data_IF_064146229533
#
_entry.id   IF_064146229533
#
_cell.length_a   1.000
_cell.length_b   1.000
_cell.length_c   1.000
_cell.angle_alpha   90.00
_cell.angle_beta   90.00
_cell.angle_gamma   90.00
#
_symmetry.space_group_name_H-M   'P 1'
#
loop_
_entity.id
_entity.type
_entity.pdbx_description
1 polymer ?
#
# COMPACT_ATOMS: atom_id res chain seq x y z
N UNK A 1 -4.07 -6.48 -16.77
CA UNK A 1 -3.42 -6.15 -17.86
C UNK A 1 -2.14 -6.28 -17.29
N UNK A 2 -1.19 -6.96 -18.42
CA UNK A 2 0.52 -6.55 -18.19
C UNK A 2 1.24 -4.94 -18.27
N UNK A 3 2.25 -4.66 -17.39
CA UNK A 3 3.23 -3.66 -17.82
C UNK A 3 3.39 -3.06 -18.99
N UNK A 4 3.49 -3.79 -20.47
CA UNK A 4 3.76 -3.56 -21.60
C UNK A 4 3.05 -2.43 -22.08
N UNK A 5 1.40 -2.27 -21.58
CA UNK A 5 1.00 -0.74 -22.39
C UNK A 5 1.35 0.33 -22.01
N UNK A 6 1.81 0.15 -20.62
CA UNK A 6 2.16 1.12 -19.97
C UNK A 6 4.08 1.90 -19.88
N UNK A 7 4.88 0.60 -20.65
CA UNK A 7 6.05 1.10 -21.42
C UNK A 7 5.65 1.76 -22.28
N UNK A 8 4.73 1.00 -23.12
CA UNK A 8 4.21 1.52 -24.27
C UNK A 8 3.42 2.69 -24.23
N UNK A 9 3.03 3.37 -23.91
CA UNK A 9 2.40 4.81 -23.71
C UNK A 9 3.69 5.86 -23.21
N UNK A 10 4.40 5.25 -22.41
CA UNK A 10 5.43 6.24 -22.17
C UNK A 10 6.36 6.20 -23.04
N UNK A 11 7.10 5.07 -24.09
CA UNK A 11 7.49 4.98 -24.99
C UNK A 11 7.28 5.74 -26.58
N UNK A 12 5.82 6.15 -26.44
CA UNK A 12 5.31 6.82 -27.50
C UNK A 12 5.34 8.41 -27.01
N UNK A 13 5.71 8.44 -25.65
CA UNK A 13 5.77 10.17 -25.44
C UNK A 13 6.50 10.98 -25.70
N UNK A 14 6.57 12.51 -25.92
CA UNK A 14 7.42 13.40 -26.21
C UNK A 14 8.35 13.62 -24.94
N UNK A 15 7.68 13.55 -23.64
CA UNK A 15 8.62 13.69 -22.62
C UNK A 15 9.75 12.74 -22.69
N UNK A 16 9.27 10.80 -22.85
CA UNK A 16 10.29 10.50 -22.83
C UNK A 16 11.52 10.35 -23.95
N UNK A 17 11.06 11.16 -25.57
CA UNK A 17 12.29 10.91 -26.12
C UNK A 17 13.02 11.88 -26.27
N UNK A 18 12.98 12.77 -25.12
CA UNK A 18 13.54 13.93 -24.88
C UNK A 18 14.09 13.46 -23.61
N UNK A 19 13.70 12.52 -22.66
CA UNK A 19 14.56 12.59 -21.44
C UNK A 19 15.89 11.43 -22.09
N UNK A 20 15.76 10.36 -22.91
CA UNK A 20 16.28 9.23 -23.46
C UNK A 20 17.63 9.68 -24.62
N UNK A 21 17.17 11.16 -25.46
CA UNK A 21 18.35 11.84 -26.01
C UNK A 21 19.18 12.05 -25.45
N UNK A 22 18.90 13.03 -24.31
CA UNK A 22 19.98 13.44 -23.22
C UNK A 22 20.78 12.21 -22.05
N UNK A 23 20.23 11.32 -22.08
CA UNK A 23 20.28 9.80 -21.47
C UNK A 23 20.70 8.91 -21.88
N UNK A 24 21.15 8.55 -22.94
CA UNK A 24 21.25 7.34 -23.94
C UNK A 24 21.57 6.31 -22.69
N UNK A 25 22.60 6.05 -22.24
CA UNK A 25 22.81 5.06 -20.84
C UNK A 25 21.79 4.80 -19.71
N UNK A 26 20.43 5.49 -19.82
CA UNK A 26 19.57 5.07 -19.04
C UNK A 26 18.79 4.18 -19.34
N UNK A 27 17.70 3.42 -18.12
CA UNK A 27 17.74 2.12 -18.05
C UNK A 27 16.55 1.92 -17.45
N UNK A 28 15.41 1.02 -17.74
CA UNK A 28 14.12 0.96 -16.89
C UNK A 28 14.60 0.11 -15.81
N UNK A 29 14.30 0.16 -14.39
CA UNK A 29 14.74 -0.21 -13.27
C UNK A 29 13.43 -0.75 -12.44
N UNK A 30 12.43 -0.32 -12.56
CA UNK A 30 11.84 -0.60 -11.43
C UNK A 30 10.26 0.14 -12.13
N UNK A 31 8.71 -0.65 -12.25
CA UNK A 31 7.37 -0.33 -11.87
C UNK A 31 7.08 -0.32 -10.60
N UNK A 32 6.35 1.25 -10.56
CA UNK A 32 5.44 1.59 -9.39
C UNK A 32 4.12 1.67 -9.27
N UNK A 33 3.54 1.18 -8.96
CA UNK A 33 1.76 0.85 -9.41
C UNK A 33 0.80 0.88 -7.66
N UNK A 34 -0.42 1.80 -7.84
CA UNK A 34 -0.54 2.11 -6.87
C UNK A 34 -2.09 1.63 -7.26
N UNK A 35 -3.00 0.57 -6.74
CA UNK A 35 -4.16 0.37 -6.96
C UNK A 35 -4.54 0.52 -6.11
N UNK A 36 -5.64 1.94 -6.06
CA UNK A 36 -6.76 2.11 -4.84
C UNK A 36 -8.10 1.39 -5.17
N UNK A 37 -8.76 0.86 -4.51
CA UNK A 37 -10.08 -0.10 -4.81
C UNK A 37 -11.03 0.69 -4.20
N UNK A 38 -11.20 1.25 -3.12
CA UNK A 38 -11.49 2.33 -2.77
C UNK A 38 -12.25 3.44 -3.38
N UNK A 39 -10.94 4.46 -4.23
CA UNK A 39 -11.24 5.40 -4.64
C UNK A 39 -11.61 5.04 -6.17
N UNK A 40 -10.52 4.32 -6.58
CA UNK A 40 -10.27 4.17 -8.45
C UNK A 40 -9.01 4.91 -8.80
N UNK A 41 -8.45 6.00 -7.58
CA UNK A 41 -7.69 6.52 -7.94
C UNK A 41 -6.01 5.90 -7.84
N UNK A 42 -6.27 5.29 -9.22
CA UNK A 42 -4.76 4.53 -9.60
C UNK A 42 -4.14 5.17 -10.34
N UNK A 43 -2.88 4.82 -9.76
CA UNK A 43 -1.27 5.69 -10.13
C UNK A 43 -0.22 4.56 -10.61
N UNK A 44 0.32 5.20 -11.83
CA UNK A 44 1.04 4.18 -12.60
C UNK A 44 2.19 5.14 -12.45
N UNK A 45 4.09 4.36 -12.40
CA UNK A 45 4.83 5.44 -12.22
C UNK A 45 5.75 4.13 -13.15
N UNK A 46 6.81 4.79 -13.40
CA UNK A 46 8.11 4.03 -14.62
C UNK A 46 9.52 4.63 -14.23
N UNK A 47 10.13 3.20 -13.58
CA UNK A 47 11.14 5.00 -13.01
C UNK A 47 12.62 4.07 -13.88
N UNK A 48 13.37 4.82 -14.46
CA UNK A 48 14.70 4.81 -15.33
C UNK A 48 15.91 4.80 -14.00
N UNK A 49 16.85 4.36 -14.31
CA UNK A 49 18.19 4.48 -14.00
C UNK A 49 19.20 5.61 -14.79
N UNK A 50 19.71 6.63 -14.23
CA UNK A 50 20.56 6.98 -15.16
C UNK A 50 21.89 6.74 -14.53
N UNK A 51 22.91 5.72 -14.50
CA UNK A 51 24.16 5.51 -14.55
C UNK A 51 24.99 6.82 -13.93
N UNK A 52 25.06 7.39 -15.26
CA UNK A 52 26.17 8.73 -15.66
C UNK A 52 26.19 9.37 -14.75
N UNK A 53 24.74 9.93 -13.76
CA UNK A 53 24.09 11.18 -12.87
C UNK A 53 23.92 10.50 -11.73
N UNK A 54 24.13 9.01 -11.50
CA UNK A 54 23.80 8.61 -10.45
C UNK A 54 21.90 8.90 -9.96
N UNK A 55 20.99 8.83 -11.15
CA UNK A 55 20.30 9.90 -10.32
C UNK A 55 18.74 8.60 -11.09
N UNK A 56 17.11 8.44 -10.60
CA UNK A 56 16.67 7.45 -10.69
C UNK A 56 15.62 8.81 -11.68
N UNK A 57 15.12 8.92 -12.63
CA UNK A 57 14.09 9.40 -13.28
C UNK A 57 12.75 8.84 -13.21
N UNK A 58 11.93 9.16 -12.82
CA UNK A 58 10.36 8.83 -12.16
C UNK A 58 9.73 9.38 -13.61
N UNK A 59 8.78 8.42 -14.24
CA UNK A 59 7.64 8.93 -15.24
C UNK A 59 6.50 8.73 -13.98
N UNK A 60 5.54 9.93 -14.54
CA UNK A 60 3.96 9.33 -14.01
C UNK A 60 3.20 9.35 -15.08
N UNK A 61 2.15 8.17 -15.10
CA UNK A 61 1.68 8.00 -16.60
C UNK A 61 0.33 8.57 -16.83
N UNK A 62 -0.13 9.03 -15.76
CA UNK A 62 -1.89 8.76 -15.60
C UNK A 62 -3.01 9.68 -16.24
N UNK A 63 -2.22 11.12 -15.84
CA UNK A 63 -2.72 12.11 -16.79
C UNK A 63 -2.37 12.33 -17.76
N UNK A 64 -0.89 12.97 -17.43
CA UNK A 64 -0.41 13.89 -18.52
C UNK A 64 1.33 12.68 -18.25
N UNK A 65 2.46 12.49 -18.92
CA UNK A 65 3.27 12.11 -19.13
C UNK A 65 4.52 13.30 -18.36
N UNK A 66 4.54 13.29 -16.95
CA UNK A 66 5.71 13.94 -16.12
C UNK A 66 6.61 13.32 -15.93
N UNK A 67 8.27 13.93 -16.25
CA UNK A 67 9.39 13.17 -15.48
C UNK A 67 10.50 14.25 -14.30
N UNK A 68 10.53 13.29 -13.09
CA UNK A 68 11.22 14.14 -12.05
C UNK A 68 12.67 12.98 -12.10
N UNK A 69 13.18 13.93 -12.23
CA UNK A 69 14.58 13.80 -11.66
C UNK A 69 15.26 13.73 -10.25
N UNK A 70 15.20 12.12 -9.44
CA UNK A 70 15.28 11.81 -8.04
C UNK A 70 16.71 11.55 -7.57
N UNK A 71 17.26 11.91 -6.66
CA UNK A 71 18.84 11.56 -6.09
C UNK A 71 18.64 10.23 -5.58
N UNK A 72 19.50 9.06 -5.76
CA UNK A 72 19.43 7.80 -4.98
C UNK A 72 20.02 8.04 -3.78
N UNK A 73 19.05 7.18 -3.16
CA UNK A 73 19.57 7.43 -1.28
C UNK A 73 20.32 5.88 -0.97
N UNK A 74 20.77 5.44 -2.01
CA UNK A 74 21.29 3.91 -1.66
C UNK A 74 22.84 3.98 -2.65
N UNK A 75 23.81 3.25 -2.44
CA UNK A 75 24.52 3.51 -2.87
C UNK A 75 25.03 2.00 -4.41
N UNK A 76 23.90 1.71 -3.69
CA UNK A 76 23.70 0.52 -4.55
C UNK A 76 23.01 0.13 -6.11
N UNK A 77 23.73 -0.08 -7.17
CA UNK A 77 23.16 0.49 -8.68
C UNK A 77 22.46 -0.61 -8.57
N UNK A 78 20.66 -0.25 -9.06
CA UNK A 78 19.93 -0.93 -9.34
C UNK A 78 19.79 -1.68 -10.71
N UNK A 79 18.85 -2.99 -10.36
CA UNK A 79 19.29 -3.97 -11.68
C UNK A 79 18.19 -3.50 -12.71
N UNK A 80 18.63 -3.81 -14.32
CA UNK A 80 17.77 -3.19 -15.04
C UNK A 80 16.40 -4.46 -15.57
N UNK A 81 15.57 -3.81 -15.48
CA UNK A 81 14.13 -4.60 -15.25
C UNK A 81 13.30 -4.78 -16.95
N UNK A 82 13.16 -5.84 -17.44
CA UNK A 82 12.87 -6.26 -18.41
C UNK A 82 11.00 -6.36 -18.18
N UNK A 83 10.72 -5.79 -19.96
CA UNK A 83 9.07 -5.20 -19.93
C UNK A 83 8.43 -6.03 -20.07
N UNK A 84 8.83 -7.66 -20.52
CA UNK A 84 8.14 -8.70 -20.01
C UNK A 84 7.42 -9.32 -18.73
N UNK A 85 6.46 -9.51 -18.11
CA UNK A 85 5.67 -10.00 -17.04
C UNK A 85 4.94 -10.85 -17.38
N UNK A 86 5.23 -11.76 -16.00
CA UNK A 86 3.92 -13.09 -16.88
C UNK A 86 2.99 -12.92 -16.22
N UNK A 87 2.84 -11.89 -14.52
CA UNK A 87 1.81 -11.47 -13.92
C UNK A 87 0.95 -10.66 -14.29
N UNK A 88 -0.43 -10.41 -13.90
CA UNK A 88 -1.03 -9.28 -14.79
C UNK A 88 -1.41 -8.26 -13.07
N UNK A 89 -1.33 -7.07 -13.08
CA UNK A 89 -1.29 -6.48 -12.27
C UNK A 89 -2.60 -6.72 -11.48
N UNK A 90 -3.74 -7.05 -12.37
CA UNK A 90 -5.40 -7.13 -11.94
C UNK A 90 -5.41 -8.56 -10.92
N UNK A 91 -4.24 -9.63 -11.17
CA UNK A 91 -4.35 -10.76 -11.04
C UNK A 91 -3.70 -10.74 -9.59
N UNK A 92 -3.19 -9.62 -9.12
CA UNK A 92 -2.25 -9.24 -7.73
C UNK A 92 -3.17 -9.61 -7.02
N UNK A 93 -4.10 -9.15 -6.54
CA UNK A 93 -5.13 -9.04 -5.72
C UNK A 93 -5.75 -10.60 -6.02
N UNK A 94 -6.18 -11.22 -6.57
CA UNK A 94 -6.88 -12.43 -6.62
C UNK A 94 -5.29 -13.52 -5.68
N UNK A 95 -4.11 -13.04 -6.13
CA UNK A 95 -2.75 -14.02 -5.61
C UNK A 95 -3.16 -13.55 -4.49
N UNK A 96 -3.10 -12.59 -3.47
CA UNK A 96 -2.42 -12.42 -2.30
C UNK A 96 -4.27 -12.43 -1.66
N UNK A 97 -5.33 -12.28 -2.16
CA UNK A 97 -6.33 -12.83 -1.50
C UNK A 97 -6.69 -14.35 -1.34
N UNK A 98 -5.95 -15.57 -1.83
CA UNK A 98 -5.72 -16.60 -1.85
C UNK A 98 -4.95 -16.82 -0.69
N UNK A 99 -3.94 -16.29 -0.63
CA UNK A 99 -2.44 -16.36 0.28
C UNK A 99 -3.18 -15.92 1.62
N UNK A 100 -4.07 -14.98 1.38
CA UNK A 100 -4.59 -14.27 2.98
C UNK A 100 -5.46 -15.25 3.52
N UNK A 101 -6.22 -16.14 2.73
CA UNK A 101 -7.26 -17.23 3.05
C UNK A 101 -6.04 -18.24 3.66
N UNK A 102 -5.54 -18.81 3.41
CA UNK A 102 -4.84 -19.77 3.47
C UNK A 102 -3.94 -19.84 4.98
N UNK A 103 -3.54 -18.27 5.16
CA UNK A 103 -3.05 -17.93 6.30
C UNK A 103 -4.27 -17.17 7.61
N UNK A 104 -5.60 -17.79 7.24
CA UNK A 104 -6.65 -17.31 8.11
C UNK A 104 -7.05 -15.60 8.34
N UNK A 105 -6.79 -14.78 7.00
CA UNK A 105 -6.37 -13.33 7.14
C UNK A 105 -8.11 -12.90 6.62
N UNK A 106 -8.69 -12.57 7.39
CA UNK A 106 -10.62 -12.52 6.97
C UNK A 106 -10.33 -10.97 6.63
N UNK A 107 -9.30 -9.72 6.75
CA UNK A 107 -9.60 -8.38 6.28
C UNK A 107 -9.33 -8.34 5.12
N UNK A 108 -10.22 -7.33 4.46
CA UNK A 108 -10.01 -7.00 3.33
C UNK A 108 -9.08 -5.79 2.53
N UNK A 109 -8.71 -6.00 1.29
CA UNK A 109 -7.35 -5.25 0.65
C UNK A 109 -8.54 -3.71 -0.02
N UNK A 110 -7.62 -2.64 0.79
CA UNK A 110 -8.28 -1.35 0.17
C UNK A 110 -7.45 -1.29 -1.07
N UNK A 111 -6.19 -0.92 -0.73
CA UNK A 111 -5.15 -0.42 -1.27
C UNK A 111 -3.90 -1.13 -1.85
N UNK A 112 -3.24 -1.61 -2.90
CA UNK A 112 -1.99 -1.98 -2.93
C UNK A 112 -1.20 -0.90 -3.30
N UNK A 113 -0.17 -1.20 -2.69
CA UNK A 113 1.23 -0.18 -3.72
C UNK A 113 2.23 -1.82 -3.93
N UNK A 114 2.51 -1.78 -5.28
CA UNK A 114 2.90 -2.64 -6.37
C UNK A 114 4.44 -2.11 -6.77
N UNK A 115 5.87 -2.60 -6.65
CA UNK A 115 6.62 -2.52 -6.78
C UNK A 115 7.39 -3.57 -7.45
N UNK A 116 7.44 -3.44 -9.00
CA UNK A 116 7.90 -4.42 -9.88
C UNK A 116 9.62 -3.76 -10.22
N UNK A 117 10.28 -5.27 -9.67
CA UNK A 117 11.75 -4.97 -9.82
C UNK A 117 12.34 -5.81 -10.23
N UNK A 118 14.04 -6.03 -11.08
CA UNK A 118 14.73 -6.92 -10.68
C UNK A 118 15.38 -7.15 -9.62
N UNK A 119 15.67 -8.46 -9.15
CA UNK A 119 16.64 -8.77 -8.10
C UNK A 119 17.05 -9.83 -8.15
N UNK A 120 18.21 -9.97 -8.45
CA UNK A 120 19.23 -11.20 -8.65
C UNK A 120 18.64 -11.71 -9.83
N UNK A 121 18.63 -10.88 -10.70
CA UNK A 121 17.89 -11.85 -11.91
C UNK A 121 16.58 -12.05 -11.85
N UNK A 122 15.75 -11.91 -11.29
CA UNK A 122 14.68 -12.49 -10.78
C UNK A 122 13.52 -11.19 -10.71
N UNK A 123 12.43 -11.34 -11.45
CA UNK A 123 11.80 -10.24 -11.17
C UNK A 123 10.63 -10.40 -10.15
N UNK A 124 10.73 -9.27 -9.01
CA UNK A 124 10.14 -9.96 -8.06
C UNK A 124 9.17 -8.87 -8.14
N UNK A 125 7.63 -8.29 -7.66
CA UNK A 125 6.52 -8.05 -7.22
C UNK A 125 6.55 -7.73 -6.08
N UNK A 126 7.39 -6.63 -5.25
CA UNK A 126 6.73 -6.00 -3.90
C UNK A 126 5.68 -5.52 -3.17
N UNK A 127 4.74 -5.56 -2.84
CA UNK A 127 3.35 -5.33 -2.50
C UNK A 127 3.28 -4.88 -0.81
N UNK A 128 2.55 -3.62 -0.67
CA UNK A 128 2.40 -3.12 0.53
C UNK A 128 0.99 -3.18 0.23
N UNK A 129 0.17 -3.53 1.25
CA UNK A 129 -1.42 -3.52 0.83
C UNK A 129 -2.04 -3.11 2.43
N UNK A 130 -2.70 -2.51 2.03
CA UNK A 130 -3.51 -1.72 3.08
C UNK A 130 -4.85 -2.01 3.61
N UNK A 131 -5.32 -2.72 5.02
CA UNK A 131 -6.44 -3.68 5.25
C UNK A 131 -7.63 -3.09 5.74
N UNK A 132 -8.47 -3.49 5.33
CA UNK A 132 -10.23 -3.11 6.21
C UNK A 132 -9.93 -2.59 8.32
N UNK A 133 -8.86 -2.99 8.42
CA UNK A 133 -8.68 -3.01 9.61
C UNK A 133 -7.47 -2.23 10.60
N UNK A 134 -6.79 -1.48 9.83
CA UNK A 134 -5.31 -0.64 9.99
C UNK A 134 -4.04 -1.76 10.03
N UNK A 135 -4.38 -3.03 9.21
CA UNK A 135 -3.68 -4.03 9.16
C UNK A 135 -2.54 -3.42 7.87
N UNK A 136 -1.52 -3.88 7.63
CA UNK A 136 -0.53 -3.86 6.34
C UNK A 136 0.04 -4.91 6.16
N UNK A 137 -0.28 -5.36 4.99
CA UNK A 137 0.44 -6.66 4.42
C UNK A 137 1.32 -6.42 3.56
N UNK A 138 2.85 -6.93 4.04
CA UNK A 138 3.91 -6.63 2.95
C UNK A 138 4.19 -7.82 2.64
N UNK A 139 4.13 -8.34 0.94
CA UNK A 139 4.62 -9.55 0.24
C UNK A 139 5.52 -9.09 -0.90
N UNK A 140 6.28 -10.21 -1.02
CA UNK A 140 7.30 -10.68 -2.50
C UNK A 140 6.45 -11.74 -3.15
N UNK A 141 5.90 -11.41 -3.99
CA UNK A 141 5.54 -12.67 -5.48
C UNK A 141 6.16 -12.44 -6.75
N UNK A 142 6.86 -13.72 -6.63
CA UNK A 142 7.78 -13.75 -7.95
C UNK A 142 7.46 -14.17 -9.22
N UNK A 143 7.33 -13.29 -10.22
CA UNK A 143 6.55 -13.23 -11.88
C UNK A 143 6.65 -14.35 -12.25
N UNK A 144 7.34 -14.95 -12.73
CA UNK A 144 7.68 -16.23 -13.09
C UNK A 144 6.72 -17.52 -12.64
N UNK A 145 7.25 -17.44 -11.48
CA UNK A 145 6.06 -18.74 -10.54
C UNK A 145 4.99 -18.44 -10.13
N UNK A 146 4.71 -17.21 -10.03
CA UNK A 146 3.33 -16.23 -9.26
C UNK A 146 2.96 -17.14 -8.04
N UNK A 147 4.24 -16.90 -7.42
CA UNK A 147 4.14 -17.70 -6.22
C UNK A 147 4.44 -16.41 -4.92
N UNK A 148 3.72 -16.54 -4.02
CA UNK A 148 4.49 -15.88 -2.97
C UNK A 148 5.62 -15.93 -2.20
N UNK A 149 6.82 -15.51 -1.96
CA UNK A 149 8.09 -15.79 -1.30
C UNK A 149 8.12 -15.28 -0.16
N UNK A 150 6.87 -14.43 0.13
CA UNK A 150 7.06 -13.85 1.72
C UNK A 150 6.02 -12.81 1.61
N UNK A 151 5.11 -13.62 2.76
CA UNK A 151 4.43 -12.97 3.54
C UNK A 151 4.41 -12.26 4.92
N UNK A 152 3.81 -10.80 5.36
CA UNK A 152 4.00 -10.50 6.68
C UNK A 152 2.81 -9.70 6.75
N UNK A 153 2.23 -9.85 8.03
CA UNK A 153 1.17 -9.14 8.59
C UNK A 153 1.66 -8.12 9.44
N UNK A 154 1.71 -6.83 9.83
CA UNK A 154 1.72 -6.02 10.35
C UNK A 154 0.50 -4.54 11.04
N UNK A 155 0.72 -4.34 11.95
CA UNK A 155 -0.55 -3.20 12.30
C UNK A 155 0.54 -1.97 11.98
N UNK A 156 -0.58 -1.09 11.73
CA UNK A 156 -0.10 0.50 11.76
C UNK A 156 0.41 1.17 12.57
N UNK A 157 -0.11 0.42 14.23
CA UNK A 157 0.55 0.73 15.75
C UNK A 157 1.76 0.35 15.58
N UNK A 158 2.44 -0.84 15.33
CA UNK A 158 3.82 -1.43 15.17
C UNK A 158 4.54 -0.62 14.50
N UNK A 159 4.53 0.38 13.18
CA UNK A 159 4.95 1.29 12.94
C UNK A 159 5.28 2.54 13.64
N UNK A 160 4.26 3.09 14.04
CA UNK A 160 4.14 4.25 15.43
C UNK A 160 5.09 3.81 16.37
N UNK A 161 4.94 2.56 16.62
CA UNK A 161 5.75 2.61 18.07
C UNK A 161 7.28 2.53 17.69
N UNK A 162 7.62 2.32 16.68
CA UNK A 162 8.81 2.15 15.25
C UNK A 162 9.80 3.48 15.42
N UNK A 163 8.55 4.44 15.50
CA UNK A 163 9.42 5.59 14.78
C UNK A 163 9.45 6.51 16.08
N UNK A 164 10.62 6.90 16.18
CA UNK A 164 11.46 7.91 17.70
C UNK A 164 10.23 8.91 17.49
N UNK A 165 9.96 9.19 18.89
CA UNK A 165 9.06 10.43 19.29
C UNK A 165 9.98 11.78 18.56
N UNK A 166 11.10 11.96 18.21
CA UNK A 166 12.19 13.14 18.07
C UNK A 166 11.54 13.09 16.45
N UNK A 167 11.31 12.16 15.92
CA UNK A 167 11.12 12.18 14.23
C UNK A 167 9.70 12.89 14.36
N UNK A 168 8.63 12.52 14.83
CA UNK A 168 7.38 13.27 14.51
C UNK A 168 7.38 14.97 15.17
N UNK A 169 8.45 14.81 15.80
CA UNK A 169 8.12 16.79 16.05
C UNK A 169 8.83 17.09 14.93
N UNK A 170 9.58 16.70 14.07
CA UNK A 170 10.28 17.60 13.00
C UNK A 170 9.83 17.39 11.45
N UNK A 171 8.52 16.35 11.60
CA UNK A 171 7.60 16.81 10.37
C UNK A 171 6.65 17.74 10.62
N UNK A 172 6.04 18.79 11.69
CA UNK A 172 5.31 19.53 11.47
C UNK A 172 5.76 20.54 10.49
N UNK A 173 5.04 21.04 9.52
CA UNK A 173 5.41 22.48 8.34
C UNK A 173 5.72 23.18 9.52
N UNK A 174 6.99 23.82 9.29
CA UNK A 174 7.20 24.94 10.19
C UNK A 174 6.05 25.76 9.82
N UNK A 175 5.14 26.35 10.36
CA UNK A 175 3.80 27.41 10.24
C UNK A 175 4.97 28.23 11.53
N UNK A 176 5.06 29.78 9.92
CA UNK A 176 5.87 30.95 10.58
C UNK A 176 4.87 31.32 11.81
N UNK A 177 5.61 31.59 13.12
CA UNK A 177 5.24 32.82 14.01
C UNK A 177 4.00 32.37 15.07
N UNK A 178 3.84 31.35 15.99
CA UNK A 178 3.70 32.49 17.23
C UNK A 178 2.39 31.20 17.86
N UNK A 179 3.25 30.50 18.62
CA UNK A 179 2.90 29.95 20.25
C UNK A 179 3.61 28.70 20.38
N UNK A 180 4.15 28.28 20.97
CA UNK A 180 5.40 26.94 21.60
C UNK A 180 4.27 26.25 22.07
N UNK A 181 3.73 25.19 21.61
CA UNK A 181 2.56 24.22 22.71
C UNK A 181 3.72 23.90 23.59
N UNK A 182 3.41 24.32 24.91
CA UNK A 182 3.55 23.23 25.98
C UNK A 182 3.73 22.07 25.89
N UNK A 183 4.79 21.18 26.68
CA UNK A 183 4.63 20.07 26.83
C UNK A 183 3.56 19.33 27.23
N UNK A 184 2.90 20.18 28.34
CA UNK A 184 1.75 19.89 29.20
C UNK A 184 0.76 20.01 27.86
N UNK A 185 0.51 20.79 26.84
CA UNK A 185 -0.43 20.84 25.91
C UNK A 185 -0.71 19.56 24.91
N UNK A 186 0.35 18.73 24.14
CA UNK A 186 0.97 17.42 23.99
C UNK A 186 0.59 16.46 25.03
N UNK A 187 0.86 16.07 26.09
CA UNK A 187 0.27 15.68 27.21
C UNK A 187 -1.32 15.61 27.44
N UNK A 188 -1.75 16.43 27.49
CA UNK A 188 -3.23 16.72 27.22
C UNK A 188 -4.19 15.88 25.62
N UNK A 189 -3.73 16.71 25.11
CA UNK A 189 -4.37 15.60 23.63
C UNK A 189 -4.11 14.40 23.52
N UNK A 190 -2.55 13.84 24.44
CA UNK A 190 -2.18 11.72 24.42
C UNK A 190 -3.41 11.68 25.47
N UNK A 191 -4.01 11.87 26.28
CA UNK A 191 -4.33 11.66 27.39
C UNK A 191 -6.24 11.49 26.64
N UNK A 192 -6.55 13.04 26.24
CA UNK A 192 -7.91 13.42 25.33
C UNK A 192 -7.59 11.82 24.86
N UNK A 193 -6.73 11.21 23.84
CA UNK A 193 -7.03 10.45 22.74
C UNK A 193 -6.72 8.92 23.62
N UNK A 194 -6.34 8.62 24.57
CA UNK A 194 -6.27 7.37 25.87
C UNK A 194 -8.36 7.22 26.14
N UNK A 195 -8.71 8.49 26.39
CA UNK A 195 -9.75 8.59 26.40
C UNK A 195 -10.91 8.46 26.01
N UNK A 196 -11.04 8.87 24.51
CA UNK A 196 -11.53 8.39 23.39
C UNK A 196 -11.30 7.26 22.54
N UNK A 197 -9.95 6.38 22.68
CA UNK A 197 -9.91 4.89 22.71
C UNK A 197 -10.84 3.96 23.77
N UNK A 198 -11.02 4.47 25.26
CA UNK A 198 -11.57 3.76 26.27
C UNK A 198 -12.90 3.97 26.35
N UNK A 199 -13.45 5.39 25.07
CA UNK A 199 -15.15 5.41 25.27
C UNK A 199 -15.78 4.32 23.71
N UNK A 200 -14.46 4.31 22.90
CA UNK A 200 -14.98 3.56 21.32
C UNK A 200 -14.99 2.44 22.34
N UNK A 201 -13.81 1.66 22.75
CA UNK A 201 -14.18 0.21 23.60
C UNK A 201 -15.29 -0.03 23.83
N UNK A 202 -15.79 1.16 24.86
CA UNK A 202 -16.93 0.76 25.67
C UNK A 202 -17.91 0.67 24.88
N UNK A 203 -18.36 1.50 24.24
CA UNK A 203 -19.15 1.60 23.11
C UNK A 203 -19.61 0.33 22.43
N UNK A 204 -18.26 -0.12 21.90
CA UNK A 204 -18.04 -1.51 21.23
C UNK A 204 -18.78 -2.49 21.82
N UNK A 205 -18.63 -2.50 22.75
CA UNK A 205 -18.60 -3.70 24.15
C UNK A 205 -20.31 -3.48 24.21
N UNK A 206 -20.75 -1.95 24.55
CA UNK A 206 -22.29 -2.75 24.24
C UNK A 206 -23.08 -2.67 23.21
N UNK A 207 -22.76 -2.47 22.27
CA UNK A 207 -22.68 -2.75 21.31
C UNK A 207 -23.04 -4.16 20.99
N UNK A 208 -22.23 -5.04 21.17
CA UNK A 208 -22.23 -6.67 21.43
C UNK A 208 -23.09 -7.14 22.74
N UNK A 209 -23.01 -6.29 23.67
CA UNK A 209 -24.42 -6.84 24.44
C UNK A 209 -25.61 -6.54 23.91
N UNK A 210 -26.15 -5.69 23.71
CA UNK A 210 -26.97 -5.31 22.62
C UNK A 210 -27.89 -6.56 21.73
N UNK A 211 -26.77 -6.87 20.71
CA UNK A 211 -26.50 -7.27 19.27
C UNK A 211 -27.20 -9.64 20.48
N UNK A 212 -26.19 -9.69 21.63
CA UNK A 212 -26.61 -11.16 21.91
C UNK A 212 -27.97 -10.83 22.66
N UNK A 213 -28.84 -9.65 23.07
CA UNK A 213 -29.82 -9.67 23.93
C UNK A 213 -30.96 -10.08 22.74
N UNK A 214 -31.08 -9.37 21.78
CA UNK A 214 -31.72 -9.28 20.71
C UNK A 214 -32.30 -10.49 20.05
N UNK A 215 -31.32 -11.33 20.15
CA UNK A 215 -31.63 -12.56 19.65
C UNK A 215 -32.43 -13.29 21.01
N UNK A 216 -32.79 -13.19 22.02
CA UNK A 216 -33.78 -14.02 22.55
C UNK A 216 -35.43 -14.14 23.00
N UNK A 217 -35.42 -13.07 21.88
CA UNK A 217 -37.52 -13.02 21.39
C UNK A 217 -37.29 -13.03 19.85
N UNK A 218 -37.64 -14.79 19.89
CA UNK A 218 -38.42 -15.24 18.73
C UNK A 218 -39.26 -16.12 19.44
N UNK A 219 -40.69 -16.04 19.28
CA UNK A 219 -41.37 -16.80 20.11
C UNK A 219 -41.88 -18.12 19.23
N UNK A 220 -41.96 -18.99 20.38
CA UNK A 220 -42.47 -20.57 19.99
C UNK A 220 -43.83 -20.48 19.00
N UNK A 221 -43.80 -20.69 17.88
CA UNK A 221 -44.93 -21.08 17.17
C UNK A 221 -45.12 -22.60 17.50
N UNK A 222 -45.80 -23.18 18.30
CA UNK A 222 -46.99 -24.45 18.24
C UNK A 222 -47.88 -24.65 16.93
N UNK A 223 -47.46 -25.50 16.12
CA UNK A 223 -48.44 -25.68 15.72
C UNK A 223 -48.45 -27.78 15.86
N UNK A 224 -49.79 -27.36 16.40
CA UNK A 224 -50.06 -28.79 17.03
C UNK A 224 -51.61 -28.80 16.00
N UNK A 225 -51.10 -29.77 15.19
CA UNK A 225 -52.95 -30.54 14.41
C UNK A 225 -52.76 -32.42 14.10
N UNK A 226 -53.21 -33.00 15.49
CA UNK A 226 -54.21 -33.89 15.36
C UNK A 226 -55.22 -33.97 13.98
N UNK A 227 -55.70 -35.14 13.88
CA UNK A 227 -55.64 -36.46 13.66
C UNK A 227 -56.29 -36.93 12.62
N UNK A 228 -56.48 -38.31 12.49
CA UNK A 228 -56.97 -38.91 11.84
C UNK A 228 -57.44 -40.13 12.95
#
# INVERSE_FOLDING_TARGET
MKIAPYVEKLSNSQPYHLFIKDNSDAYMMAGFFVLDFESGNNTHKIDYYVPSKKKIAEFTLDKQVSVQLLSTLNSKTPEKLDIKTSIDLEAIKGILEEEMKNRNITEQIHKIIAVLQNLKGKKIWTLNCLLSGMGIIHASIEDSSKSVLKMEKASLLDYLKKVPAAQLMQSQPKQEQGQSLSEDDVKQEINKLEELEKKIEAEKQELIKEEKLGKKQSPKKKQAVKKI
#
